data_IF_105140575280
#
_entry.id   IF_105140575280
#
_cell.length_a   1.000
_cell.length_b   1.000
_cell.length_c   1.000
_cell.angle_alpha   90.00
_cell.angle_beta   90.00
_cell.angle_gamma   90.00
#
_symmetry.space_group_name_H-M   'P 1'
#
loop_
_entity.id
_entity.type
_entity.pdbx_description
1 polymer ?
#
# COMPACT_ATOMS: atom_id res chain seq x y z
N UNK A 1 -11.71 -7.88 6.02
CA UNK A 1 -10.96 -6.35 6.71
C UNK A 1 -10.61 -5.61 5.48
N UNK A 2 -10.71 -6.63 4.02
CA UNK A 2 -10.73 -5.97 2.86
C UNK A 2 -12.50 -6.13 2.29
N UNK A 3 -13.15 -6.68 2.85
CA UNK A 3 -14.64 -6.67 2.39
C UNK A 3 -15.53 -5.11 2.16
N UNK A 4 -14.97 -3.76 2.74
CA UNK A 4 -15.40 -2.82 3.35
C UNK A 4 -14.51 -1.67 2.23
N UNK A 5 -13.62 -1.70 1.74
CA UNK A 5 -13.35 -0.95 0.86
C UNK A 5 -14.48 -0.29 -0.37
N UNK A 6 -15.42 0.78 -0.35
CA UNK A 6 -16.75 0.88 -1.17
C UNK A 6 -15.94 0.76 -2.55
N UNK A 7 -16.44 0.86 -3.83
CA UNK A 7 -16.15 0.68 -5.00
C UNK A 7 -15.50 2.07 -5.06
N UNK A 8 -14.49 1.79 -6.22
CA UNK A 8 -13.61 3.37 -6.31
C UNK A 8 -14.63 4.40 -6.44
N UNK A 9 -16.03 3.63 -7.92
CA UNK A 9 -16.97 4.06 -8.34
C UNK A 9 -17.87 5.75 -7.77
N UNK A 10 -17.89 4.81 -6.57
CA UNK A 10 -19.03 5.00 -5.23
C UNK A 10 -17.97 6.62 -4.30
N UNK A 11 -16.79 6.30 -4.25
CA UNK A 11 -15.85 6.71 -3.65
C UNK A 11 -15.47 8.17 -4.08
N UNK A 12 -14.42 8.03 -5.69
CA UNK A 12 -14.50 8.98 -6.66
C UNK A 12 -14.73 8.32 -7.94
N UNK A 13 -15.66 9.03 -8.11
CA UNK A 13 -15.91 8.25 -9.76
C UNK A 13 -15.03 8.64 -10.77
N UNK A 14 -14.41 10.03 -10.68
CA UNK A 14 -13.15 10.45 -11.67
C UNK A 14 -12.00 10.17 -11.58
N UNK A 15 -11.47 9.39 -10.42
CA UNK A 15 -10.32 8.29 -10.10
C UNK A 15 -10.06 7.39 -11.20
N UNK A 16 -8.63 7.14 -11.79
CA UNK A 16 -8.51 6.91 -13.38
C UNK A 16 -8.58 5.39 -12.95
N UNK A 17 -7.87 4.63 -11.93
CA UNK A 17 -8.18 3.59 -11.87
C UNK A 17 -9.36 3.09 -11.45
N UNK A 18 -9.55 1.20 -11.68
CA UNK A 18 -10.71 0.41 -10.80
C UNK A 18 -9.49 -0.34 -9.83
N UNK A 19 -10.53 -1.29 -8.75
CA UNK A 19 -10.11 -2.30 -8.06
C UNK A 19 -9.56 -3.38 -9.02
N UNK A 20 -8.67 -4.00 -8.67
CA UNK A 20 -8.83 -5.87 -9.16
C UNK A 20 -10.37 -6.31 -9.11
N UNK A 21 -10.66 -7.75 -9.66
CA UNK A 21 -10.10 -8.41 -10.62
C UNK A 21 -10.27 -7.64 -12.44
N UNK A 22 -10.75 -5.98 -12.31
CA UNK A 22 -10.46 -4.90 -13.46
C UNK A 22 -9.33 -5.12 -14.05
N UNK A 23 -8.91 -5.36 -15.20
CA UNK A 23 -7.77 -4.99 -16.07
C UNK A 23 -7.06 -3.77 -15.82
N UNK A 24 -5.58 -4.06 -15.46
CA UNK A 24 -4.68 -2.92 -15.02
C UNK A 24 -5.44 -1.91 -13.42
N UNK A 25 -6.21 -2.70 -12.68
CA UNK A 25 -6.62 -2.32 -11.51
C UNK A 25 -6.11 -2.17 -10.26
N UNK A 26 -6.30 -1.53 -9.61
CA UNK A 26 -5.28 -1.59 -8.07
C UNK A 26 -5.92 -2.58 -7.32
N UNK A 27 -4.77 -3.44 -6.72
CA UNK A 27 -5.00 -4.10 -5.82
C UNK A 27 -4.00 -3.60 -3.87
N UNK A 28 -4.85 -3.29 -3.33
CA UNK A 28 -4.53 -3.06 -1.89
C UNK A 28 -4.00 -3.81 -1.23
N UNK A 29 -2.75 -3.10 -0.03
CA UNK A 29 -1.62 -4.03 0.42
C UNK A 29 -1.60 -3.68 1.62
N UNK A 30 -1.43 -1.49 1.95
CA UNK A 30 -1.30 -1.31 3.00
C UNK A 30 -1.97 -0.38 3.09
N UNK A 31 -2.52 0.48 4.35
CA UNK A 31 -3.02 1.50 4.81
C UNK A 31 -2.44 2.41 5.87
N UNK A 32 -2.68 3.64 5.96
CA UNK A 32 -1.78 4.33 7.02
C UNK A 32 -3.18 4.96 7.44
N UNK A 33 -3.28 4.76 8.69
CA UNK A 33 -4.82 4.80 9.08
C UNK A 33 -5.83 5.21 8.23
N UNK A 34 -6.28 6.32 8.82
CA UNK A 34 -7.57 7.02 6.81
C UNK A 34 -6.93 8.02 5.93
N UNK A 35 -5.41 8.27 6.00
CA UNK A 35 -5.16 8.90 5.34
C UNK A 35 -4.37 8.67 3.86
N UNK A 36 -3.69 7.68 4.04
CA UNK A 36 -3.39 6.56 2.73
C UNK A 36 -3.45 5.55 2.93
N UNK A 37 -3.84 4.67 1.03
CA UNK A 37 -3.99 3.76 1.09
C UNK A 37 -2.57 3.12 -0.15
N UNK A 38 -2.17 1.87 0.32
CA UNK A 38 -0.83 1.60 -1.19
C UNK A 38 -1.74 0.41 -1.68
N UNK A 39 -1.27 1.00 -3.26
CA UNK A 39 -1.71 -0.03 -3.69
C UNK A 39 -0.69 -0.65 -4.59
N UNK A 40 -0.80 -2.11 -5.49
CA UNK A 40 -0.03 -2.34 -7.00
C UNK A 40 -0.95 -2.08 -7.60
N UNK A 41 -0.08 -1.28 -8.98
CA UNK A 41 -0.54 -1.34 -9.76
C UNK A 41 -0.32 -2.10 -10.77
N UNK A 42 -1.60 -3.70 -11.37
CA UNK A 42 -1.18 -4.43 -12.19
C UNK A 42 -1.36 -4.17 -13.83
N UNK A 43 0.19 -3.84 -13.68
CA UNK A 43 0.62 -3.58 -15.59
C UNK A 43 1.02 -5.04 -16.03
N UNK A 44 -0.19 -5.71 -15.99
CA UNK A 44 -0.39 -7.18 -16.85
C UNK A 44 0.14 -8.16 -16.17
N UNK A 45 0.22 -9.17 -16.62
CA UNK A 45 0.48 -10.64 -15.99
C UNK A 45 1.66 -10.65 -15.16
N UNK A 46 2.34 -9.87 -15.81
CA UNK A 46 4.15 -10.10 -14.78
C UNK A 46 4.41 -9.38 -13.49
N UNK A 47 3.87 -9.97 -11.70
CA UNK A 47 4.35 -9.11 -10.88
C UNK A 47 5.37 -8.62 -10.75
N UNK A 48 6.48 -8.93 -11.57
CA UNK A 48 7.98 -7.63 -11.06
C UNK A 48 7.56 -6.31 -11.80
N UNK A 49 5.89 -6.28 -12.68
CA UNK A 49 6.34 -4.85 -13.67
C UNK A 49 5.16 -4.21 -12.82
N UNK A 50 4.32 -4.65 -11.34
CA UNK A 50 3.65 -3.64 -10.89
C UNK A 50 4.49 -2.92 -10.54
N UNK A 51 3.62 -1.39 -9.87
CA UNK A 51 4.77 -0.75 -9.38
C UNK A 51 3.10 -0.41 -8.28
N UNK A 52 3.88 0.16 -7.43
CA UNK A 52 3.10 1.06 -6.26
C UNK A 52 2.47 2.40 -6.65
N UNK A 53 1.12 2.11 -6.00
CA UNK A 53 0.44 3.55 -5.90
C UNK A 53 -0.17 4.16 -4.92
N UNK A 54 0.34 5.18 -4.32
CA UNK A 54 -0.39 5.93 -2.98
C UNK A 54 -1.20 6.79 -3.48
N UNK A 55 -2.71 6.44 -2.70
CA UNK A 55 -3.32 7.40 -3.02
C UNK A 55 -3.89 7.57 -1.45
N UNK A 56 -4.76 8.54 -1.39
CA UNK A 56 -5.19 9.29 -0.25
C UNK A 56 -6.70 8.43 -0.47
N UNK A 57 -6.98 8.15 0.62
CA UNK A 57 -8.37 7.35 1.20
C UNK A 57 -9.75 7.80 0.67
N UNK A 58 -9.63 8.84 0.11
CA UNK A 58 -10.61 9.79 -0.74
C UNK A 58 -10.65 9.71 -2.07
N UNK A 59 -9.50 9.26 -2.72
CA UNK A 59 -9.14 9.19 -4.32
C UNK A 59 -9.27 10.11 -4.85
N UNK A 60 -8.97 11.83 -4.47
CA UNK A 60 -8.60 12.81 -4.88
C UNK A 60 -7.02 13.18 -4.78
N UNK A 61 -6.02 12.64 -4.19
CA UNK A 61 -4.96 12.41 -4.53
C UNK A 61 -4.04 11.38 -4.88
N UNK A 62 -2.92 11.11 -5.89
CA UNK A 62 -2.66 9.51 -5.75
C UNK A 62 -0.97 10.06 -6.27
N UNK A 63 -0.13 9.08 -5.91
CA UNK A 63 1.23 9.14 -6.89
C UNK A 63 1.85 8.22 -7.12
N UNK A 64 2.37 8.25 -8.14
CA UNK A 64 3.54 6.72 -7.99
C UNK A 64 4.67 6.52 -7.88
N UNK A 65 5.07 5.38 -7.17
CA UNK A 65 6.41 5.09 -7.48
C UNK A 65 7.37 4.02 -7.85
N UNK A 66 8.39 4.84 -8.82
CA UNK A 66 8.70 3.90 -9.73
C UNK A 66 9.84 3.08 -8.78
N UNK A 67 9.23 1.60 -8.71
CA UNK A 67 10.50 0.79 -8.23
C UNK A 67 9.24 -0.49 -7.64
N UNK A 68 9.95 -1.56 -6.87
CA UNK A 68 8.73 -2.74 -6.32
C UNK A 68 8.11 -2.33 -5.16
N UNK A 69 7.29 -2.80 -4.74
CA UNK A 69 7.17 -2.86 -2.79
C UNK A 69 7.82 -3.17 -1.95
N UNK A 70 8.64 -3.57 -2.45
CA UNK A 70 9.87 -3.63 -1.40
C UNK A 70 11.05 -2.26 -1.17
N UNK A 71 11.69 -1.80 -2.36
CA UNK A 71 11.99 -0.71 -2.74
C UNK A 71 11.40 0.48 -2.10
N UNK A 72 10.14 0.37 -2.26
CA UNK A 72 9.33 1.67 -1.70
C UNK A 72 8.76 1.31 0.19
N UNK A 73 8.91 0.63 0.57
CA UNK A 73 9.06 0.33 2.11
C UNK A 73 10.31 -0.06 2.74
N UNK A 74 11.63 -0.13 1.79
CA UNK A 74 12.74 0.38 2.27
C UNK A 74 13.18 2.04 2.11
N UNK A 75 12.74 2.44 1.18
CA UNK A 75 12.45 4.46 1.34
C UNK A 75 11.96 4.80 2.09
N UNK A 76 10.47 4.21 2.47
CA UNK A 76 9.23 4.56 3.55
C UNK A 76 10.25 4.63 4.77
N UNK A 77 10.17 3.25 5.26
CA UNK A 77 10.69 3.55 6.72
C UNK A 77 12.42 4.31 6.71
N UNK A 78 12.90 4.67 5.90
CA UNK A 78 14.03 5.83 5.56
C UNK A 78 13.61 7.09 5.44
N UNK A 79 12.52 7.33 5.14
CA UNK A 79 11.83 8.90 4.94
C UNK A 79 12.38 9.24 3.60
N UNK A 80 12.59 8.40 2.28
CA UNK A 80 13.34 8.47 1.19
C UNK A 80 12.71 8.05 -0.12
N UNK A 81 11.22 7.99 0.50
CA UNK A 81 10.21 7.54 -1.16
C UNK A 81 10.01 8.89 -2.40
N UNK A 82 10.68 10.58 -1.68
CA UNK A 82 10.53 11.35 -2.55
C UNK A 82 8.93 11.57 -2.64
N UNK A 83 8.40 11.05 -1.77
CA UNK A 83 6.59 11.68 -2.05
C UNK A 83 6.14 12.70 -1.06
N UNK A 84 5.96 13.88 -1.58
CA UNK A 84 5.51 14.82 -0.65
C UNK A 84 4.60 14.39 0.04
N UNK A 85 3.84 13.59 0.06
CA UNK A 85 2.07 13.12 0.67
C UNK A 85 2.80 12.76 1.78
N UNK A 86 3.85 11.73 1.73
CA UNK A 86 4.35 11.28 2.70
C UNK A 86 5.32 11.82 3.81
N UNK A 87 5.63 13.16 3.44
CA UNK A 87 7.21 14.15 4.30
C UNK A 87 6.68 14.28 5.28
N UNK A 88 5.28 14.10 6.27
CA UNK A 88 4.70 14.07 7.32
C UNK A 88 5.22 13.15 8.34
N UNK A 89 4.98 11.95 7.73
CA UNK A 89 5.26 10.86 8.64
C UNK A 89 7.28 10.90 8.41
N UNK A 90 7.66 11.20 7.87
CA UNK A 90 9.41 11.40 8.19
C UNK A 90 9.78 11.58 9.41
N UNK A 91 8.85 12.38 9.97
CA UNK A 91 9.54 12.85 11.20
C UNK A 91 8.97 11.94 12.34
N UNK A 92 7.98 10.90 11.71
CA UNK A 92 7.47 10.25 12.96
C UNK A 92 8.32 8.88 12.66
N UNK A 93 9.42 8.61 14.15
CA UNK A 93 10.34 7.58 13.74
C UNK A 93 9.43 6.05 13.84
N UNK A 94 9.71 5.07 13.08
CA UNK A 94 8.81 4.01 13.35
C UNK A 94 9.08 3.09 14.38
N UNK A 95 8.34 2.94 15.47
CA UNK A 95 8.40 2.24 16.63
C UNK A 95 8.22 0.70 16.60
N UNK A 96 9.43 -0.09 16.14
CA UNK A 96 9.21 -1.25 15.32
C UNK A 96 8.81 -2.03 17.10
N UNK A 97 7.50 -2.00 17.29
CA UNK A 97 7.76 -3.66 18.63
C UNK A 97 7.75 -4.91 17.78
N UNK A 98 8.82 -5.33 17.80
CA UNK A 98 9.06 -7.15 17.73
C UNK A 98 8.40 -7.75 18.80
N UNK A 99 7.43 -8.41 18.40
CA UNK A 99 6.71 -9.18 19.22
C UNK A 99 7.03 -10.78 18.94
N UNK A 100 8.28 -11.36 19.20
CA UNK A 100 8.60 -12.22 18.95
C UNK A 100 7.56 -13.17 19.96
N UNK A 101 6.92 -13.78 18.55
CA UNK A 101 5.97 -14.99 18.75
C UNK A 101 6.96 -16.57 18.62
N UNK A 102 7.59 -16.99 20.12
CA UNK A 102 7.79 -17.96 19.84
C UNK A 102 7.05 -19.19 19.53
N UNK A 103 7.24 -19.59 18.40
CA UNK A 103 6.40 -21.14 18.38
C UNK A 103 6.58 -22.18 19.35
N UNK A 104 5.56 -22.53 20.33
CA UNK A 104 5.94 -23.42 21.09
C UNK A 104 5.61 -24.34 19.81
N UNK A 105 7.18 -25.38 19.84
CA UNK A 105 6.94 -26.43 19.37
C UNK A 105 6.05 -27.56 20.38
N UNK A 106 4.66 -28.29 19.64
CA UNK A 106 4.10 -29.34 20.17
C UNK A 106 4.85 -30.22 19.76
N UNK A 107 5.06 -30.96 21.06
CA UNK A 107 5.89 -32.10 21.14
C UNK A 107 4.45 -33.22 20.78
N UNK A 108 4.48 -33.74 19.49
CA UNK A 108 3.33 -35.20 19.15
C UNK A 108 4.13 -36.59 20.25
N UNK A 109 3.39 -36.38 21.06
CA UNK A 109 3.15 -37.65 21.62
C UNK A 109 2.51 -39.30 20.79
#
# INVERSE_FOLDING_TARGET
MLDEFPDIDEINPGFPYRFHPSKGGLLPWALIGTDFAFFWLMHGSDPEKWTVVVAECALDGYWHYEGSMTSFMLDFVHGRTGLKALEYLSDQKPTFVVDVHESQATDRA
#
